data_IF_516576813027
#
_entry.id   IF_516576813027
#
_cell.length_a   1.000
_cell.length_b   1.000
_cell.length_c   1.000
_cell.angle_alpha   90.00
_cell.angle_beta   90.00
_cell.angle_gamma   90.00
#
_symmetry.space_group_name_H-M   'P 1'
#
loop_
_entity.id
_entity.type
_entity.pdbx_description
1 polymer ?
#
# COMPACT_ATOMS: atom_id res chain seq x y z
N UNK A 1 -3.65 -11.88 15.46
CA UNK A 1 -2.68 -12.42 15.00
C UNK A 1 -1.95 -11.04 13.99
N UNK A 2 -0.34 -11.06 14.20
CA UNK A 2 -0.02 -10.48 13.63
C UNK A 2 0.34 -11.10 12.24
N UNK A 3 0.24 -11.00 11.21
CA UNK A 3 0.49 -11.33 10.23
C UNK A 3 1.98 -10.70 9.71
N UNK A 4 2.81 -11.70 9.93
CA UNK A 4 4.26 -10.92 9.43
C UNK A 4 3.87 -10.88 8.03
N UNK A 5 5.61 -9.85 7.69
CA UNK A 5 6.00 -9.56 6.32
C UNK A 5 6.35 -10.96 5.71
N UNK A 6 6.25 -11.62 4.72
CA UNK A 6 6.05 -12.61 3.88
C UNK A 6 7.21 -12.56 2.51
N UNK A 7 7.04 -11.54 2.42
CA UNK A 7 8.59 -11.58 1.03
C UNK A 7 8.03 -9.97 0.70
N UNK A 8 9.14 -9.23 -0.13
CA UNK A 8 9.46 -7.91 0.02
C UNK A 8 9.02 -7.59 -1.36
N UNK A 9 9.68 -9.04 -2.58
CA UNK A 9 9.45 -9.05 -3.74
C UNK A 9 8.62 -8.59 -4.79
N UNK A 10 8.51 -7.20 -5.40
CA UNK A 10 7.62 -6.73 -5.87
C UNK A 10 6.75 -5.92 -5.20
N UNK A 11 7.28 -5.43 -4.11
CA UNK A 11 6.42 -4.55 -3.17
C UNK A 11 6.45 -3.09 -3.74
N UNK A 12 7.95 -3.30 -4.43
CA UNK A 12 8.13 -1.59 -4.96
C UNK A 12 6.91 -1.24 -6.28
N UNK A 13 6.90 -2.23 -6.93
CA UNK A 13 5.91 -2.22 -8.06
C UNK A 13 4.76 -1.48 -7.40
N UNK A 14 4.13 -2.90 -6.67
CA UNK A 14 2.93 -2.27 -6.01
C UNK A 14 2.62 -1.10 -5.24
N UNK A 15 3.91 -0.40 -4.88
CA UNK A 15 4.05 0.96 -4.26
C UNK A 15 3.66 1.79 -5.36
N UNK A 16 4.07 1.51 -6.53
CA UNK A 16 4.23 2.83 -7.49
C UNK A 16 2.78 2.30 -8.60
N UNK A 17 2.38 1.25 -8.10
CA UNK A 17 1.04 1.01 -8.73
C UNK A 17 -0.17 1.48 -8.05
N UNK A 18 -0.11 1.68 -6.53
CA UNK A 18 -0.90 2.18 -5.74
C UNK A 18 -0.50 3.61 -5.80
N UNK A 19 0.35 4.27 -6.09
CA UNK A 19 0.61 5.82 -6.44
C UNK A 19 -0.03 6.55 -7.63
N UNK A 20 0.20 5.30 -8.74
CA UNK A 20 -0.58 5.89 -9.81
C UNK A 20 -2.26 5.80 -9.58
N UNK A 21 -2.46 5.23 -9.44
CA UNK A 21 -4.32 4.43 -8.98
C UNK A 21 -4.34 5.76 -8.39
N UNK A 22 -4.04 6.19 -6.75
CA UNK A 22 -4.59 7.08 -6.13
C UNK A 22 -4.78 8.42 -7.21
N UNK A 23 -3.39 8.64 -7.61
CA UNK A 23 -3.72 10.30 -8.36
C UNK A 23 -4.55 10.18 -9.43
N UNK A 24 -4.87 9.29 -10.34
CA UNK A 24 -5.97 8.71 -10.99
C UNK A 24 -7.39 9.20 -10.30
N UNK A 25 -7.48 8.56 -8.88
CA UNK A 25 -8.63 8.67 -8.16
C UNK A 25 -8.76 10.14 -7.77
N UNK A 26 -7.98 11.13 -7.91
CA UNK A 26 -7.57 12.16 -7.55
C UNK A 26 -7.77 12.19 -5.87
N UNK A 27 -6.96 11.59 -5.38
CA UNK A 27 -6.84 11.28 -3.85
C UNK A 27 -5.81 12.53 -3.42
N UNK A 28 -5.60 13.04 -1.85
CA UNK A 28 -4.99 13.89 -1.66
C UNK A 28 -3.25 13.41 -1.29
N UNK A 29 -2.23 14.34 -1.47
CA UNK A 29 -1.11 13.69 -1.14
C UNK A 29 -1.26 12.98 -0.27
N UNK A 30 -1.58 13.01 1.10
CA UNK A 30 -0.95 12.23 2.20
C UNK A 30 -1.64 10.83 1.94
N UNK A 31 -3.10 11.15 1.49
CA UNK A 31 -3.54 9.94 1.05
C UNK A 31 -3.47 8.71 -0.03
N UNK A 32 -2.73 9.85 -0.96
CA UNK A 32 -1.91 8.95 -1.87
C UNK A 32 -0.74 8.29 -1.41
N UNK A 33 0.43 8.96 -0.55
CA UNK A 33 1.23 8.40 0.10
C UNK A 33 0.76 7.45 0.94
N UNK A 34 -0.23 7.11 2.08
CA UNK A 34 -0.97 5.75 2.39
C UNK A 34 -1.34 4.85 1.63
N UNK A 35 -1.77 5.15 0.49
CA UNK A 35 -2.96 4.15 -0.40
C UNK A 35 -1.60 3.57 -1.16
N UNK A 36 -0.65 4.39 -2.00
CA UNK A 36 0.54 3.03 -2.02
C UNK A 36 1.46 2.70 -1.00
N UNK A 37 1.57 3.08 -0.25
CA UNK A 37 2.30 2.63 1.21
C UNK A 37 1.46 1.62 1.40
N UNK A 38 -0.07 1.37 1.57
CA UNK A 38 -0.73 0.22 1.85
C UNK A 38 -0.65 -0.70 0.52
N UNK A 39 -0.77 -0.52 -0.51
CA UNK A 39 -0.47 -1.59 -1.83
C UNK A 39 0.56 -2.43 -1.38
N UNK A 40 2.15 -2.01 -1.14
CA UNK A 40 3.39 -2.44 -0.68
C UNK A 40 2.82 -3.23 0.36
N UNK A 41 2.47 -3.29 1.56
CA UNK A 41 2.10 -3.81 2.39
C UNK A 41 1.64 -5.07 2.52
N UNK A 42 0.45 -4.58 1.36
CA UNK A 42 -0.53 -5.88 0.79
C UNK A 42 0.28 -7.01 0.58
N UNK A 43 0.92 -5.93 -0.98
CA UNK A 43 1.77 -7.65 -1.27
C UNK A 43 2.57 -7.90 -0.84
N UNK A 44 3.41 -7.77 0.25
CA UNK A 44 4.28 -8.35 1.21
C UNK A 44 3.84 -9.13 2.00
N UNK A 45 2.49 -9.07 2.49
CA UNK A 45 1.90 -10.04 3.28
C UNK A 45 1.42 -11.52 3.01
N UNK A 46 1.73 -11.56 1.11
CA UNK A 46 1.69 -13.05 1.02
C UNK A 46 3.01 -13.62 -0.14
N UNK A 47 2.76 -14.55 -0.76
CA UNK A 47 3.67 -15.03 -1.44
C UNK A 47 3.12 -14.90 -3.33
N UNK A 48 2.31 -15.12 -3.71
CA UNK A 48 1.45 -14.54 -4.40
C UNK A 48 1.82 -13.21 -5.20
N UNK A 49 2.29 -12.91 -6.07
CA UNK A 49 2.50 -11.08 -6.22
C UNK A 49 1.48 -10.41 -6.66
N UNK A 50 1.56 -9.08 -6.73
CA UNK A 50 0.20 -8.51 -7.05
C UNK A 50 -0.58 -8.21 -6.21
N UNK A 51 -1.71 -7.03 -5.80
CA UNK A 51 -2.20 -6.83 -4.84
C UNK A 51 -3.55 -7.42 -5.37
N UNK A 52 -4.24 -8.19 -4.28
CA UNK A 52 -5.36 -9.22 -3.82
C UNK A 52 -7.03 -8.36 -4.26
N UNK A 53 -6.90 -7.19 -4.09
CA UNK A 53 -8.10 -6.06 -4.25
C UNK A 53 -8.12 -5.09 -3.31
N UNK A 54 -8.85 -4.14 -3.63
CA UNK A 54 -9.30 -2.81 -3.07
C UNK A 54 -9.05 -2.66 -1.89
N UNK A 55 -10.34 -3.99 -1.23
CA UNK A 55 -10.51 -3.93 0.65
C UNK A 55 -9.12 -4.51 1.42
N UNK A 56 -8.31 -5.26 0.61
CA UNK A 56 -7.11 -5.69 1.45
C UNK A 56 -6.24 -4.74 1.47
N UNK A 57 -6.20 -3.96 0.67
CA UNK A 57 -5.50 -2.30 1.03
C UNK A 57 -6.26 -1.45 2.13
N UNK A 58 -7.49 -1.07 1.80
CA UNK A 58 -8.54 -0.67 2.72
C UNK A 58 -8.09 -1.00 4.19
N UNK A 59 -7.93 -1.88 4.57
CA UNK A 59 -7.50 -2.85 6.33
C UNK A 59 -6.60 -2.66 6.49
N UNK A 60 -5.51 -2.01 5.70
CA UNK A 60 -3.98 -1.66 5.82
C UNK A 60 -4.15 -0.07 5.88
N UNK A 61 -4.95 0.54 5.31
CA UNK A 61 -4.70 2.18 5.05
C UNK A 61 -4.74 3.02 6.75
N UNK A 62 -5.07 2.63 7.89
CA UNK A 62 -5.52 3.15 9.28
C UNK A 62 -4.63 2.55 9.71
N UNK A 63 -3.63 1.69 8.91
CA UNK A 63 -2.00 1.00 10.35
C UNK A 63 -0.95 2.18 9.73
N UNK A 64 -0.51 2.92 8.45
CA UNK A 64 -0.20 3.65 7.78
C UNK A 64 -0.30 5.16 8.58
N UNK A 65 0.66 5.58 8.92
CA UNK A 65 0.84 6.96 9.64
C UNK A 65 1.56 7.34 8.41
N UNK A 66 1.33 8.97 8.64
CA UNK A 66 2.37 9.78 7.78
C UNK A 66 2.38 11.02 8.31
N UNK A 67 3.91 11.28 8.68
CA UNK A 67 4.27 12.47 9.30
C UNK A 67 4.90 13.28 8.19
N UNK A 68 4.36 14.74 8.26
CA UNK A 68 5.25 15.45 7.56
C UNK A 68 6.53 15.95 8.36
N UNK A 69 7.44 15.60 7.31
CA UNK A 69 8.80 16.04 8.45
C UNK A 69 9.05 17.93 8.03
N UNK A 70 9.70 18.29 9.25
CA UNK A 70 10.02 19.69 8.79
C UNK A 70 11.24 20.26 8.01
#
# INVERSE_FOLDING_TARGET
ERKGLVSLFGADDALIAGLVVAREEGMGVEETVRFSTACAWEDALHFEKGIRGRKAVEELLEKVQIKKLE
#
